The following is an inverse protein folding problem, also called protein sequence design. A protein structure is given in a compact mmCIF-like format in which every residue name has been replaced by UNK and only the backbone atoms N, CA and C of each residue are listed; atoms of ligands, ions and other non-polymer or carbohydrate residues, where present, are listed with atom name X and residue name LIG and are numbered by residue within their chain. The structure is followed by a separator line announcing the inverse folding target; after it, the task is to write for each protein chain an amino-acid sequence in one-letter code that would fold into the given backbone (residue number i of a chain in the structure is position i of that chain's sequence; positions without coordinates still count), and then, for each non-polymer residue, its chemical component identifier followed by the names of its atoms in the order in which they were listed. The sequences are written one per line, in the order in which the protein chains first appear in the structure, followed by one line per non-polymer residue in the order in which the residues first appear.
data_IF_451501066952
#
_entry.id   IF_451501066952
#
_cell.length_a   1.000
_cell.length_b   1.000
_cell.length_c   1.000
_cell.angle_alpha   90.00
_cell.angle_beta   90.00
_cell.angle_gamma   90.00
#
_symmetry.space_group_name_H-M   'P 1'
#
loop_
_entity.id
_entity.type
_entity.pdbx_description
1 polymer ?
#
# COMPACT_ATOMS: atom_id res chain seq x y z
N UNK A 1 43.70 34.67 -14.02
CA UNK A 1 43.37 35.44 -15.74
C UNK A 1 41.82 34.90 -16.08
N UNK A 2 40.96 35.29 -15.87
CA UNK A 2 40.23 34.11 -16.74
C UNK A 2 40.04 34.98 -18.09
N UNK A 3 40.33 34.14 -19.35
CA UNK A 3 40.27 34.25 -20.79
C UNK A 3 38.94 34.24 -21.17
N UNK A 4 38.08 35.68 -21.00
CA UNK A 4 36.92 35.95 -21.55
C UNK A 4 37.32 35.64 -23.29
N UNK A 5 37.12 34.71 -23.86
CA UNK A 5 37.48 34.76 -25.39
C UNK A 5 35.76 35.17 -25.94
N UNK A 6 35.87 36.29 -26.16
CA UNK A 6 34.54 36.53 -26.72
C UNK A 6 34.58 36.26 -28.51
N UNK A 7 34.12 35.02 -28.71
CA UNK A 7 33.84 34.72 -29.74
C UNK A 7 32.20 35.00 -30.07
N UNK A 8 32.18 35.96 -31.48
CA UNK A 8 30.76 35.90 -32.00
C UNK A 8 30.45 34.93 -33.31
N UNK A 9 30.22 34.00 -32.31
CA UNK A 9 28.67 33.31 -33.65
C UNK A 9 27.22 34.24 -32.74
N UNK A 10 27.51 35.10 -33.39
CA UNK A 10 25.90 36.08 -34.12
C UNK A 10 25.76 35.74 -35.03
N UNK A 11 24.81 34.74 -35.03
CA UNK A 11 24.34 34.41 -36.06
C UNK A 11 22.90 34.89 -36.52
N UNK A 12 23.14 35.23 -37.84
CA UNK A 12 22.21 36.09 -38.15
C UNK A 12 21.13 34.96 -39.04
N UNK A 13 20.12 35.00 -38.18
CA UNK A 13 18.69 34.30 -38.79
C UNK A 13 18.14 35.15 -40.40
N UNK A 14 18.48 36.13 -40.76
CA UNK A 14 17.87 36.19 -42.14
C UNK A 14 19.17 36.16 -43.01
N UNK A 15 20.46 36.03 -43.10
CA UNK A 15 21.87 36.21 -43.88
C UNK A 15 22.53 34.83 -44.42
N UNK A 16 22.48 33.84 -42.65
CA UNK A 16 23.40 33.02 -42.76
C UNK A 16 23.12 31.46 -43.57
N UNK A 17 21.82 31.43 -43.92
CA UNK A 17 21.20 30.42 -44.09
C UNK A 17 19.99 30.34 -44.97
N UNK A 18 20.06 30.44 -46.75
CA UNK A 18 19.21 30.28 -46.95
C UNK A 18 18.23 28.97 -46.93
N UNK A 19 16.86 29.30 -46.44
CA UNK A 19 15.70 28.08 -46.62
C UNK A 19 15.76 26.98 -45.24
N UNK A 20 16.33 27.74 -44.06
CA UNK A 20 16.42 26.52 -42.80
C UNK A 20 16.35 27.21 -42.11
N UNK A 21 15.44 27.35 -41.05
CA UNK A 21 15.46 27.94 -39.23
C UNK A 21 16.86 27.80 -38.69
N UNK A 22 17.71 28.77 -38.15
CA UNK A 22 19.23 28.04 -37.63
C UNK A 22 18.67 28.43 -35.88
N UNK A 23 17.69 28.48 -35.64
CA UNK A 23 17.75 28.27 -33.81
C UNK A 23 17.05 26.86 -33.76
N UNK A 24 16.22 26.55 -34.93
CA UNK A 24 15.50 24.52 -34.90
C UNK A 24 16.79 24.25 -34.92
N UNK A 25 17.86 24.16 -35.93
CA UNK A 25 18.70 23.11 -35.95
C UNK A 25 19.65 23.35 -34.86
N UNK A 26 20.00 24.54 -34.26
CA UNK A 26 20.06 23.97 -32.79
C UNK A 26 19.84 23.95 -31.53
N UNK A 27 18.41 23.72 -31.31
CA UNK A 27 17.23 22.97 -30.78
C UNK A 27 17.59 21.63 -30.78
N UNK A 28 17.62 20.95 -32.33
CA UNK A 28 18.31 19.87 -32.57
C UNK A 28 18.65 18.91 -32.01
N UNK A 29 20.50 19.68 -32.03
CA UNK A 29 21.42 19.26 -31.93
C UNK A 29 21.28 19.27 -30.18
N UNK A 30 21.08 19.96 -29.49
CA UNK A 30 20.39 19.90 -28.10
C UNK A 30 21.72 20.99 -27.71
N UNK A 31 22.33 22.10 -28.33
CA UNK A 31 23.24 23.32 -27.98
C UNK A 31 22.81 24.39 -26.86
N UNK A 32 22.72 24.36 -25.89
CA UNK A 32 22.39 25.67 -25.06
C UNK A 32 22.88 27.05 -25.96
N UNK A 33 21.67 27.48 -26.05
CA UNK A 33 21.70 29.02 -26.29
C UNK A 33 20.78 29.82 -26.08
N UNK A 34 21.32 31.66 -26.18
CA UNK A 34 20.24 32.61 -25.31
C UNK A 34 19.92 33.11 -26.73
N UNK A 35 18.86 33.43 -26.79
CA UNK A 35 18.28 34.88 -27.86
C UNK A 35 18.10 35.90 -27.31
N UNK A 36 18.90 37.41 -27.82
CA UNK A 36 18.80 38.44 -26.97
C UNK A 36 18.84 39.53 -28.52
N UNK A 37 18.21 40.01 -28.88
CA UNK A 37 17.65 41.45 -30.31
C UNK A 37 18.02 40.66 -31.12
N UNK A 38 16.85 39.59 -31.34
CA UNK A 38 17.10 38.80 -32.63
C UNK A 38 17.98 37.81 -32.70
N UNK A 39 19.60 37.96 -32.15
CA UNK A 39 20.74 37.05 -32.31
C UNK A 39 20.88 35.37 -31.48
N UNK A 40 21.08 34.77 -31.94
CA UNK A 40 21.46 33.83 -31.35
C UNK A 40 22.81 34.06 -30.73
N UNK A 41 22.85 33.46 -29.92
CA UNK A 41 24.31 33.94 -28.83
C UNK A 41 24.63 32.25 -28.12
N UNK A 42 25.47 31.88 -28.60
CA UNK A 42 26.27 30.47 -28.24
C UNK A 42 27.42 31.09 -27.33
N UNK A 43 27.66 30.26 -26.00
CA UNK A 43 28.31 31.05 -24.94
C UNK A 43 29.34 29.83 -24.65
N UNK A 44 30.53 30.40 -24.15
CA UNK A 44 31.22 29.45 -23.44
C UNK A 44 32.21 28.26 -24.03
N UNK A 45 32.23 27.01 -23.76
CA UNK A 45 32.72 25.75 -24.10
C UNK A 45 31.95 25.09 -24.97
N UNK A 46 30.33 25.53 -25.24
CA UNK A 46 29.59 24.67 -26.40
C UNK A 46 30.03 25.39 -27.50
N UNK A 47 30.39 26.70 -27.52
CA UNK A 47 30.85 28.09 -28.65
C UNK A 47 32.19 27.11 -29.25
N UNK A 48 32.79 26.74 -28.64
CA UNK A 48 34.43 26.07 -28.72
C UNK A 48 34.33 25.02 -29.90
N UNK A 49 33.26 24.05 -28.94
CA UNK A 49 33.17 22.46 -29.72
C UNK A 49 32.64 22.87 -30.74
N UNK A 50 31.21 23.76 -31.03
CA UNK A 50 30.28 23.93 -31.67
C UNK A 50 31.19 24.97 -33.16
N UNK A 51 32.58 25.77 -33.01
CA UNK A 51 33.50 25.99 -34.16
C UNK A 51 34.18 25.35 -34.43
N UNK A 52 34.94 24.38 -33.83
CA UNK A 52 35.89 23.34 -33.94
C UNK A 52 35.29 22.44 -34.97
N UNK A 53 33.88 21.86 -34.90
CA UNK A 53 33.19 21.06 -35.61
C UNK A 53 32.81 21.50 -37.48
N UNK A 54 33.06 22.89 -37.28
CA UNK A 54 32.67 23.48 -38.11
C UNK A 54 33.18 24.25 -39.27
N UNK A 55 34.68 23.97 -39.12
CA UNK A 55 35.61 24.54 -39.43
C UNK A 55 35.40 24.59 -40.93
N UNK A 56 35.55 23.21 -41.30
CA UNK A 56 35.72 22.67 -42.97
C UNK A 56 33.96 22.36 -43.37
N UNK A 57 34.39 23.11 -44.95
CA UNK A 57 32.92 22.28 -45.40
C UNK A 57 33.90 20.98 -46.05
N UNK A 58 32.88 19.99 -46.19
CA UNK A 58 33.25 18.38 -46.61
C UNK A 58 32.29 18.13 -46.80
N UNK A 59 32.11 17.54 -48.14
CA UNK A 59 31.06 16.65 -48.88
C UNK A 59 30.94 15.30 -48.16
N UNK A 60 29.60 14.76 -48.07
CA UNK A 60 29.79 13.94 -47.78
C UNK A 60 27.91 13.28 -47.16
N UNK A 61 27.49 12.31 -47.20
CA UNK A 61 26.44 12.06 -46.92
C UNK A 61 25.80 11.78 -45.44
N UNK A 62 26.79 11.51 -44.42
CA UNK A 62 26.65 11.24 -43.17
C UNK A 62 27.38 12.66 -42.00
N UNK A 63 26.59 13.13 -41.46
CA UNK A 63 27.19 14.42 -40.74
C UNK A 63 28.39 13.29 -40.25
N UNK A 64 28.34 12.57 -39.31
CA UNK A 64 29.11 12.26 -38.16
C UNK A 64 30.40 12.02 -39.03
N UNK A 65 30.48 11.34 -39.97
CA UNK A 65 31.53 11.31 -41.01
C UNK A 65 32.07 12.43 -41.24
N UNK A 66 31.70 13.14 -41.92
CA UNK A 66 31.87 14.80 -42.21
C UNK A 66 32.76 15.36 -40.97
N UNK A 67 32.38 15.45 -40.03
CA UNK A 67 32.28 15.75 -38.79
C UNK A 67 34.07 15.44 -38.44
N UNK A 68 34.60 13.82 -38.48
CA UNK A 68 34.99 13.39 -38.42
C UNK A 68 36.44 13.75 -38.98
N UNK A 69 36.25 13.47 -40.58
CA UNK A 69 37.50 14.32 -41.64
C UNK A 69 37.43 15.35 -41.16
N UNK A 70 36.92 16.48 -41.07
CA UNK A 70 37.05 17.56 -40.90
C UNK A 70 37.93 17.87 -39.39
N UNK A 71 37.91 17.62 -38.72
CA UNK A 71 38.36 17.64 -37.25
C UNK A 71 39.37 16.81 -37.12
N UNK A 72 40.17 15.76 -37.73
CA UNK A 72 40.95 14.71 -37.71
C UNK A 72 40.47 14.20 -36.00
N UNK A 73 39.58 13.90 -35.32
CA UNK A 73 38.85 12.99 -34.19
C UNK A 73 37.75 12.14 -34.51
N UNK A 74 37.82 11.45 -33.89
CA UNK A 74 36.48 10.30 -33.90
C UNK A 74 35.86 10.70 -32.91
N UNK A 75 34.66 11.11 -33.70
CA UNK A 75 33.32 11.77 -32.78
C UNK A 75 32.17 10.56 -33.06
N UNK A 76 31.89 10.26 -31.85
CA UNK A 76 30.56 8.90 -32.23
C UNK A 76 29.56 9.48 -31.80
N UNK A 77 28.36 8.88 -32.34
CA UNK A 77 27.06 8.90 -31.61
C UNK A 77 26.37 9.47 -30.36
N UNK A 78 26.60 10.51 -29.69
CA UNK A 78 25.92 10.15 -28.06
C UNK A 78 24.38 9.59 -28.02
N UNK A 79 23.83 9.93 -28.95
CA UNK A 79 22.24 9.54 -28.41
C UNK A 79 21.58 8.23 -28.19
N UNK A 80 22.06 7.41 -29.51
CA UNK A 80 22.42 5.90 -29.56
C UNK A 80 21.17 5.12 -29.58
N UNK A 81 20.35 4.61 -28.52
CA UNK A 81 19.37 3.99 -28.44
C UNK A 81 18.24 4.90 -27.81
N UNK A 82 17.16 5.32 -27.83
CA UNK A 82 16.19 5.82 -27.05
C UNK A 82 15.09 4.62 -26.17
N UNK A 83 14.73 4.86 -25.12
CA UNK A 83 13.85 3.99 -24.52
C UNK A 83 12.72 5.09 -23.90
N UNK A 84 11.14 4.43 -24.30
CA UNK A 84 9.98 4.94 -24.21
C UNK A 84 9.62 5.04 -22.75
N UNK A 85 9.25 5.38 -21.98
CA UNK A 85 8.84 4.94 -20.37
C UNK A 85 7.01 5.74 -20.27
N UNK A 86 6.08 4.80 -19.56
CA UNK A 86 5.18 5.99 -19.55
C UNK A 86 4.72 5.54 -18.15
N UNK A 87 4.06 6.72 -17.15
CA UNK A 87 3.91 6.84 -16.18
C UNK A 87 2.98 5.37 -15.72
N UNK A 88 3.46 4.36 -15.02
CA UNK A 88 2.58 3.52 -14.18
C UNK A 88 1.81 4.04 -12.82
N UNK A 89 1.01 2.97 -12.36
CA UNK A 89 0.45 3.58 -11.05
C UNK A 89 1.68 3.90 -10.31
N UNK A 90 0.97 4.97 -9.03
CA UNK A 90 1.95 5.47 -8.02
C UNK A 90 2.06 4.49 -7.29
N UNK A 91 3.43 4.64 -6.13
CA UNK A 91 3.58 3.94 -4.88
C UNK A 91 2.49 3.86 -3.95
N UNK A 92 1.99 2.69 -3.43
CA UNK A 92 1.14 3.05 -2.61
C UNK A 92 1.20 2.76 -1.16
N UNK A 93 1.15 3.67 0.03
CA UNK A 93 1.83 3.72 1.11
C UNK A 93 0.75 3.45 2.25
N UNK A 94 -0.65 3.52 2.06
CA UNK A 94 -1.40 3.74 3.01
C UNK A 94 -1.62 2.47 3.44
N UNK A 95 -1.89 2.41 4.97
CA UNK A 95 -2.21 1.23 5.46
C UNK A 95 -3.46 0.39 5.25
N UNK A 96 -3.73 -1.01 5.15
CA UNK A 96 -4.53 -1.64 4.84
C UNK A 96 -5.41 -1.75 5.90
N UNK A 97 -6.84 -1.28 5.50
CA UNK A 97 -7.85 -1.40 6.45
C UNK A 97 -9.06 -2.17 5.81
N UNK A 98 -9.66 -3.13 6.77
CA UNK A 98 -10.87 -4.12 6.33
C UNK A 98 -11.89 -2.90 6.64
N UNK A 99 -13.19 -3.42 5.90
CA UNK A 99 -14.42 -2.75 5.55
C UNK A 99 -15.23 -2.76 7.50
N UNK A 100 -15.27 -1.22 7.45
CA UNK A 100 -15.70 -1.03 8.99
C UNK A 100 -14.48 -0.77 10.09
N UNK A 101 -13.07 -0.89 9.76
CA UNK A 101 -11.94 -0.59 10.15
C UNK A 101 -11.91 -0.94 11.94
N UNK A 102 -12.24 -2.83 12.13
CA UNK A 102 -12.60 -3.25 13.68
C UNK A 102 -11.34 -2.90 14.35
N UNK A 103 -11.02 -2.53 15.62
CA UNK A 103 -9.56 -2.83 16.51
C UNK A 103 -9.49 -4.21 16.59
N UNK A 104 -10.80 -5.06 16.88
CA UNK A 104 -10.60 -6.80 17.15
C UNK A 104 -11.14 -7.18 16.53
N UNK A 105 -11.09 -9.09 16.34
CA UNK A 105 -11.88 -9.64 15.92
C UNK A 105 -13.21 -10.65 16.82
N UNK A 106 -13.52 -9.50 17.08
CA UNK A 106 -14.85 -9.82 18.55
C UNK A 106 -16.30 -9.61 17.67
N UNK A 107 -17.37 -10.66 16.90
CA UNK A 107 -18.70 -10.62 16.97
C UNK A 107 -19.09 -9.66 17.74
N UNK A 108 -19.68 -8.50 17.74
CA UNK A 108 -20.40 -7.32 18.30
C UNK A 108 -22.27 -7.50 18.05
N UNK A 109 -22.42 -8.99 16.85
CA UNK A 109 -23.92 -8.80 16.59
C UNK A 109 -24.38 -7.74 16.01
N UNK A 110 -25.89 -7.41 15.85
CA UNK A 110 -26.46 -6.68 15.11
C UNK A 110 -26.63 -5.38 16.50
N UNK A 111 -26.44 -5.65 17.75
CA UNK A 111 -26.56 -5.43 19.34
C UNK A 111 -25.11 -4.20 19.41
N UNK A 112 -24.27 -4.11 18.18
CA UNK A 112 -23.43 -2.78 18.30
C UNK A 112 -23.45 -2.30 17.08
N UNK A 113 -24.73 -2.28 16.46
CA UNK A 113 -25.44 -0.83 16.10
C UNK A 113 -24.66 -0.62 14.45
N UNK A 114 -24.71 0.50 14.05
CA UNK A 114 -24.19 0.72 12.85
C UNK A 114 -22.16 0.71 12.65
N UNK A 115 -22.06 1.26 13.76
CA UNK A 115 -20.38 1.46 14.06
C UNK A 115 -20.05 0.39 14.00
N UNK A 116 -20.68 -0.60 14.57
CA UNK A 116 -19.92 -2.21 15.25
C UNK A 116 -19.34 -2.06 16.38
N UNK A 117 -19.98 -1.30 17.54
CA UNK A 117 -19.44 -0.27 18.48
C UNK A 117 -19.48 -1.45 19.63
N UNK A 118 -18.84 -2.35 20.31
CA UNK A 118 -18.94 -3.09 21.48
C UNK A 118 -19.67 -2.36 22.81
N UNK A 119 -19.37 -1.08 23.18
CA UNK A 119 -20.31 0.13 23.89
C UNK A 119 -21.76 -0.36 23.61
N UNK A 120 -22.22 -0.37 22.74
CA UNK A 120 -23.63 -0.43 22.33
C UNK A 120 -24.29 -2.03 22.38
N UNK A 121 -23.47 -2.49 22.25
CA UNK A 121 -23.64 -4.45 23.01
C UNK A 121 -23.46 -4.17 24.26
N UNK A 122 -22.85 -3.46 24.92
CA UNK A 122 -22.28 -3.62 26.80
C UNK A 122 -23.92 -2.50 27.23
N UNK A 123 -24.24 -2.04 26.30
CA UNK A 123 -25.48 -1.29 27.09
C UNK A 123 -26.68 -2.06 27.02
N UNK A 124 -27.04 -2.80 26.03
CA UNK A 124 -27.87 -3.86 25.60
C UNK A 124 -27.46 -5.30 26.32
N UNK A 125 -26.56 -5.57 27.18
CA UNK A 125 -25.79 -6.79 27.66
C UNK A 125 -25.28 -7.68 27.13
N UNK A 126 -25.88 -8.04 25.81
CA UNK A 126 -25.90 -9.77 25.12
C UNK A 126 -25.45 -9.12 23.38
N UNK A 127 -24.36 -10.66 23.64
CA UNK A 127 -24.12 -10.35 21.92
C UNK A 127 -24.90 -11.47 20.87
N UNK A 128 -25.54 -11.57 20.30
CA UNK A 128 -26.15 -12.74 19.19
C UNK A 128 -24.78 -12.87 18.26
N UNK A 129 -24.53 -13.89 18.16
CA UNK A 129 -23.73 -14.88 17.14
C UNK A 129 -22.89 -15.83 17.41
N UNK A 130 -22.81 -16.55 16.04
CA UNK A 130 -22.05 -18.12 16.05
C UNK A 130 -20.85 -17.91 17.07
N UNK A 131 -20.79 -18.87 17.79
CA UNK A 131 -19.27 -18.88 18.62
C UNK A 131 -19.56 -20.45 18.50
N UNK A 132 -18.32 -20.70 18.77
CA UNK A 132 -17.40 -22.65 19.18
C UNK A 132 -17.58 -21.98 20.71
N UNK A 133 -17.82 -23.46 21.30
CA UNK A 133 -17.81 -23.83 22.57
C UNK A 133 -16.76 -24.39 22.97
N UNK A 134 -16.34 -23.65 24.30
CA UNK A 134 -15.18 -24.36 24.86
C UNK A 134 -15.73 -24.29 26.32
N UNK A 135 -15.28 -25.50 27.02
CA UNK A 135 -15.34 -25.60 28.30
C UNK A 135 -14.30 -25.84 29.65
N UNK A 136 -14.71 -25.02 30.46
CA UNK A 136 -13.31 -25.02 31.46
C UNK A 136 -13.80 -26.38 33.03
N UNK A 137 -12.71 -27.24 32.81
CA UNK A 137 -12.59 -28.64 33.71
C UNK A 137 -12.27 -27.61 35.00
N UNK A 138 -11.35 -26.68 35.27
CA UNK A 138 -11.64 -26.29 36.58
C UNK A 138 -12.50 -25.20 37.13
N UNK A 139 -13.05 -24.46 36.35
CA UNK A 139 -14.14 -23.48 36.57
C UNK A 139 -15.67 -23.79 36.38
N UNK A 140 -15.66 -25.44 35.43
CA UNK A 140 -17.02 -25.74 35.21
C UNK A 140 -18.09 -24.85 34.17
N UNK A 141 -16.99 -23.98 33.91
CA UNK A 141 -18.04 -23.21 33.16
C UNK A 141 -17.86 -22.86 31.29
N UNK A 142 -19.14 -22.43 30.70
CA UNK A 142 -18.87 -22.70 29.29
C UNK A 142 -17.93 -21.32 28.99
N UNK A 143 -17.31 -20.88 27.83
CA UNK A 143 -16.47 -20.11 27.47
C UNK A 143 -16.72 -20.51 25.88
N UNK A 144 -16.21 -18.78 24.96
CA UNK A 144 -15.78 -18.80 24.01
C UNK A 144 -14.32 -18.64 23.63
N UNK A 145 -13.66 -18.95 24.60
CA UNK A 145 -11.85 -18.73 24.15
C UNK A 145 -11.24 -19.91 24.65
N UNK A 146 -10.17 -20.30 23.40
CA UNK A 146 -9.23 -21.41 23.74
C UNK A 146 -8.25 -21.55 25.32
N UNK A 147 -8.34 -20.58 26.00
CA UNK A 147 -7.74 -20.03 27.19
C UNK A 147 -9.07 -19.59 28.62
N UNK A 148 -9.48 -19.77 29.49
CA UNK A 148 -10.64 -19.03 30.25
C UNK A 148 -10.52 -18.28 30.86
N UNK A 149 -11.20 -17.12 31.17
CA UNK A 149 -11.20 -15.61 31.15
C UNK A 149 -11.08 -15.82 32.44
N UNK A 150 -11.52 -16.42 33.38
CA UNK A 150 -11.30 -16.29 34.80
C UNK A 150 -10.17 -17.29 35.35
N UNK A 151 -9.63 -18.13 35.07
CA UNK A 151 -8.63 -19.03 35.64
C UNK A 151 -6.92 -18.93 34.67
N UNK A 152 -7.47 -18.60 33.42
CA UNK A 152 -6.24 -18.78 32.44
C UNK A 152 -6.21 -20.35 31.61
N UNK A 153 -6.62 -20.68 32.47
CA UNK A 153 -6.34 -22.83 31.93
C UNK A 153 -6.38 -22.80 30.91
N UNK A 154 -6.21 -23.58 30.21
CA UNK A 154 -6.33 -24.15 28.47
C UNK A 154 -7.91 -25.03 28.75
N UNK A 155 -9.06 -24.79 27.63
CA UNK A 155 -10.75 -25.03 28.07
C UNK A 155 -10.43 -26.21 26.75
N UNK A 156 -11.01 -27.28 26.95
CA UNK A 156 -11.35 -28.29 25.85
C UNK A 156 -12.95 -27.69 24.85
N UNK A 157 -12.39 -28.21 23.60
CA UNK A 157 -13.28 -27.72 22.42
C UNK A 157 -14.25 -28.60 22.52
N UNK A 158 -15.90 -28.33 23.01
CA UNK A 158 -16.94 -29.30 22.84
C UNK A 158 -17.80 -28.80 21.18
N UNK A 159 -17.91 -29.90 21.07
CA UNK A 159 -19.30 -29.77 19.64
C UNK A 159 -20.66 -30.19 20.13
N UNK A 160 -21.83 -29.33 19.71
CA UNK A 160 -22.92 -29.54 19.92
C UNK A 160 -23.83 -30.21 19.10
N UNK A 161 -24.69 -31.37 19.89
CA UNK A 161 -25.59 -32.07 19.38
C UNK A 161 -26.96 -31.54 18.61
N UNK A 162 -27.43 -31.58 17.73
CA UNK A 162 -28.88 -30.72 17.13
C UNK A 162 -29.30 -31.71 17.68
N UNK A 163 -29.20 -32.99 17.68
CA UNK A 163 -30.38 -34.25 17.86
C UNK A 163 -30.52 -34.65 19.14
N UNK A 164 -29.41 -34.47 19.93
CA UNK A 164 -29.70 -34.79 21.78
C UNK A 164 -29.81 -33.17 22.46
N UNK A 165 -29.73 -32.22 21.87
CA UNK A 165 -29.29 -31.06 22.63
C UNK A 165 -28.77 -30.60 23.70
N UNK A 166 -27.52 -32.00 23.29
CA UNK A 166 -26.25 -31.32 24.26
C UNK A 166 -25.01 -31.30 23.65
N UNK A 167 -24.04 -31.54 24.44
CA UNK A 167 -22.55 -31.74 23.91
C UNK A 167 -22.59 -33.22 23.44
N UNK A 168 -21.58 -33.17 21.94
CA UNK A 168 -21.34 -34.56 21.66
C UNK A 168 -20.79 -35.55 22.57
N UNK A 169 -21.57 -36.09 22.57
CA UNK A 169 -20.68 -37.60 23.62
C UNK A 169 -20.39 -39.10 22.48
N UNK A 170 -19.41 -39.47 23.13
CA UNK A 170 -19.17 -40.44 22.06
C UNK A 170 -20.19 -41.36 21.51
N UNK A 171 -21.17 -41.81 21.68
CA UNK A 171 -22.56 -42.29 21.27
C UNK A 171 -23.09 -41.54 20.06
N UNK A 172 -23.10 -39.71 20.71
CA UNK A 172 -23.20 -38.93 19.32
C UNK A 172 -22.42 -39.47 17.46
N UNK A 173 -21.47 -39.93 18.28
CA UNK A 173 -20.27 -39.96 17.03
C UNK A 173 -20.92 -41.30 16.44
N UNK A 174 -20.70 -42.20 17.47
CA UNK A 174 -21.45 -44.21 17.01
C UNK A 174 -23.11 -44.18 16.27
N UNK A 175 -23.64 -42.84 16.91
CA UNK A 175 -24.85 -42.85 15.76
C UNK A 175 -25.16 -41.91 14.41
N UNK A 176 -23.62 -41.62 14.68
CA UNK A 176 -23.58 -40.41 13.30
C UNK A 176 -24.28 -39.35 13.22
N UNK A 177 -24.59 -38.36 14.04
CA UNK A 177 -25.47 -37.46 14.43
C UNK A 177 -24.87 -35.71 13.84
N UNK A 178 -25.87 -34.90 13.21
CA UNK A 178 -25.01 -34.11 12.73
C UNK A 178 -24.81 -33.26 13.99
N UNK A 179 -23.03 -32.87 13.66
CA UNK A 179 -22.22 -32.26 15.03
C UNK A 179 -22.16 -31.00 14.44
N UNK A 180 -22.50 -30.09 15.27
CA UNK A 180 -21.73 -28.11 15.05
C UNK A 180 -20.80 -27.67 15.65
N UNK A 181 -19.68 -27.43 15.47
CA UNK A 181 -18.57 -26.85 16.13
C UNK A 181 -18.96 -25.38 16.45
N UNK A 182 -19.91 -24.76 15.84
CA UNK A 182 -20.49 -23.44 16.15
C UNK A 182 -21.87 -23.53 16.33
N UNK A 183 -22.42 -22.94 17.43
CA UNK A 183 -23.83 -22.39 17.33
C UNK A 183 -23.82 -20.72 17.40
N UNK A 184 -25.30 -20.63 16.70
CA UNK A 184 -26.26 -18.98 17.42
C UNK A 184 -26.17 -19.08 18.82
N UNK A 185 -25.46 -18.18 19.41
CA UNK A 185 -26.10 -18.15 20.79
C UNK A 185 -26.00 -16.73 21.43
N UNK A 186 -26.49 -16.34 22.48
CA UNK A 186 -26.55 -15.08 22.86
C UNK A 186 -25.11 -15.19 24.08
N UNK A 187 -24.25 -14.76 23.81
CA UNK A 187 -23.40 -14.34 25.20
C UNK A 187 -23.20 -12.85 26.33
N UNK A 188 -22.87 -12.86 27.16
CA UNK A 188 -23.03 -12.01 28.19
C UNK A 188 -21.81 -11.52 28.15
N UNK A 189 -21.90 -10.19 27.57
CA UNK A 189 -20.58 -9.25 26.83
C UNK A 189 -19.95 -8.71 28.07
N UNK A 190 -20.78 -8.32 29.20
CA UNK A 190 -20.31 -7.78 30.47
C UNK A 190 -19.40 -8.49 31.27
N UNK A 191 -19.80 -9.94 30.96
CA UNK A 191 -18.98 -10.75 31.67
C UNK A 191 -17.35 -11.27 31.18
N UNK A 192 -17.02 -10.83 29.98
CA UNK A 192 -16.08 -11.18 29.26
C UNK A 192 -15.24 -9.72 29.07
N UNK A 193 -16.49 -8.62 28.96
CA UNK A 193 -15.37 -7.36 29.18
C UNK A 193 -15.34 -6.69 30.13
N UNK A 194 -15.81 -6.99 31.33
CA UNK A 194 -14.95 -7.02 32.64
C UNK A 194 -13.48 -8.07 33.20
N UNK A 195 -13.74 -9.22 32.57
CA UNK A 195 -12.41 -9.90 32.69
C UNK A 195 -11.28 -9.16 32.02
N UNK A 196 -11.81 -8.67 30.58
CA UNK A 196 -10.59 -8.33 29.81
C UNK A 196 -10.06 -6.87 30.69
N UNK A 197 -10.94 -5.80 31.42
CA UNK A 197 -10.32 -5.20 31.89
C UNK A 197 -9.73 -5.74 33.06
N UNK A 198 -9.99 -6.41 34.26
CA UNK A 198 -9.10 -6.91 34.97
C UNK A 198 -7.69 -7.59 34.17
N UNK A 199 -8.20 -7.83 33.33
CA UNK A 199 -6.62 -8.35 32.47
C UNK A 199 -6.02 -8.02 31.89
N UNK A 200 -6.00 -6.10 31.67
CA UNK A 200 -5.39 -5.11 31.34
C UNK A 200 -5.06 -4.36 32.23
N UNK A 201 -5.55 -4.86 33.47
CA UNK A 201 -5.15 -3.88 34.82
C UNK A 201 -5.37 -2.16 34.14
N UNK A 202 -6.45 -1.72 33.65
CA UNK A 202 -7.08 -0.93 33.02
C UNK A 202 -8.45 -0.26 33.83
N UNK A 203 -8.14 0.91 34.31
CA UNK A 203 -9.57 1.35 34.96
C UNK A 203 -10.59 2.16 34.06
N UNK A 204 -10.04 2.48 32.76
CA UNK A 204 -10.49 3.59 31.67
C UNK A 204 -10.56 2.79 30.19
N UNK A 205 -11.62 2.56 29.94
CA UNK A 205 -11.63 1.69 28.33
C UNK A 205 -11.74 2.66 27.35
N UNK A 206 -11.40 2.84 26.36
CA UNK A 206 -11.89 4.07 24.83
C UNK A 206 -13.31 4.34 24.45
N UNK A 207 -13.59 5.51 24.16
CA UNK A 207 -14.75 5.33 23.66
C UNK A 207 -15.19 4.52 22.72
N UNK A 208 -14.99 4.11 22.20
CA UNK A 208 -15.21 3.57 21.00
C UNK A 208 -14.47 2.16 20.74
N UNK A 209 -14.63 0.79 20.88
CA UNK A 209 -14.37 -0.29 20.70
C UNK A 209 -15.17 -0.66 19.26
N UNK A 210 -14.05 -0.80 18.19
CA UNK A 210 -14.91 -1.98 17.28
C UNK A 210 -14.81 -2.67 17.03
N UNK A 211 -15.71 -3.92 16.68
CA UNK A 211 -16.02 -5.36 16.35
C UNK A 211 -16.25 -5.51 15.45
N UNK A 212 -16.39 -6.66 14.58
CA UNK A 212 -16.68 -7.04 13.78
C UNK A 212 -18.36 -7.70 13.33
N UNK A 213 -19.14 -7.84 12.55
CA UNK A 213 -21.20 -8.59 12.63
C UNK A 213 -21.19 -9.50 12.92
N UNK A 214 -19.99 -10.37 11.92
CA UNK A 214 -20.03 -11.72 12.28
C UNK A 214 -18.29 -12.38 12.03
N UNK A 215 -18.55 -13.44 12.49
CA UNK A 215 -17.08 -13.97 12.24
C UNK A 215 -17.42 -15.18 10.69
N UNK A 216 -16.04 -14.87 9.76
CA UNK A 216 -15.91 -15.57 8.59
C UNK A 216 -15.32 -16.77 8.60
N UNK A 217 -14.92 -16.73 10.02
CA UNK A 217 -14.33 -18.16 10.38
C UNK A 217 -14.87 -19.22 10.11
N UNK A 218 -14.02 -20.87 9.86
CA UNK A 218 -15.14 -21.84 9.77
C UNK A 218 -15.26 -22.15 11.22
N UNK A 219 -14.27 -22.03 12.66
CA UNK A 219 -14.84 -22.43 13.56
C UNK A 219 -15.34 -21.62 14.57
N UNK A 220 -15.38 -19.98 14.11
CA UNK A 220 -15.62 -18.71 14.36
C UNK A 220 -15.04 -18.88 16.42
N UNK A 221 -14.23 -19.16 16.38
CA UNK A 221 -13.60 -19.04 17.73
C UNK A 221 -13.39 -17.07 17.55
N UNK A 222 -13.98 -16.09 18.87
CA UNK A 222 -13.92 -15.14 18.75
C UNK A 222 -12.21 -14.46 19.37
N UNK A 223 -11.44 -13.42 19.19
CA UNK A 223 -10.22 -13.04 19.23
C UNK A 223 -10.80 -12.80 20.90
N UNK A 224 -10.14 -12.68 21.66
CA UNK A 224 -9.75 -11.80 23.05
C UNK A 224 -10.21 -10.65 22.75
N UNK A 225 -10.90 -10.31 23.66
CA UNK A 225 -11.39 -8.95 23.76
C UNK A 225 -10.09 -7.85 24.27
N UNK A 226 -9.04 -8.57 25.20
CA UNK A 226 -7.85 -8.08 25.37
C UNK A 226 -7.11 -7.21 24.30
N UNK A 227 -7.09 -7.82 23.51
CA UNK A 227 -6.39 -7.39 22.24
C UNK A 227 -6.84 -6.23 21.33
N UNK A 228 -7.97 -5.73 21.59
CA UNK A 228 -9.12 -4.84 20.94
C UNK A 228 -9.16 -3.65 21.56
#
# INVERSE_FOLDING_TARGET
EESCLNFPYVYDVDKDVEGKDPKRALELLGVPHVVKNKKIIVEGEDAVALSFCLNEKVEGDDVLDIINRSTGIMIRDKNGTFIGARMGRPEKAKMRKMTGNPHGLFPVGDEGGKMRNLQCSLEKGKVTAEFSIFYCDKCKQETIYPCCEICGNKTTKKEYCQECEKYADEDCLKKNHRLKIKTPRGIDVKHYFKYALKGLGIGGYPEMVKGIRGMSSEESIPENLIKG
#
